data_IF_186548005663
#
_entry.id   IF_186548005663
#
_cell.length_a   1.000
_cell.length_b   1.000
_cell.length_c   1.000
_cell.angle_alpha   90.00
_cell.angle_beta   90.00
_cell.angle_gamma   90.00
#
_symmetry.space_group_name_H-M   'P 1'
#
loop_
_entity.id
_entity.type
_entity.pdbx_description
1 polymer ?
#
# COMPACT_ATOMS: atom_id res chain seq x y z
N UNK A 1 -27.14 8.21 4.69
CA UNK A 1 -26.27 8.47 3.88
C UNK A 1 -25.05 9.13 4.99
N UNK A 2 -23.77 7.92 5.11
CA UNK A 2 -22.43 8.42 5.99
C UNK A 2 -21.50 9.45 5.57
N UNK A 3 -21.81 10.56 6.18
CA UNK A 3 -20.71 12.10 5.31
C UNK A 3 -19.42 11.17 4.92
N UNK A 4 -19.01 11.83 3.77
CA UNK A 4 -17.72 11.85 3.01
C UNK A 4 -16.65 12.30 4.20
N UNK A 5 -16.56 12.77 4.98
CA UNK A 5 -15.83 13.42 6.17
C UNK A 5 -15.19 12.21 6.86
N UNK A 6 -16.63 11.56 7.04
CA UNK A 6 -16.22 10.28 8.27
C UNK A 6 -15.20 8.89 7.94
N UNK A 7 -15.53 9.03 6.53
CA UNK A 7 -14.69 7.63 6.17
C UNK A 7 -13.28 8.03 5.75
N UNK A 8 -12.92 9.21 5.26
CA UNK A 8 -11.34 9.21 5.47
C UNK A 8 -10.88 9.56 6.94
N UNK A 9 -11.50 9.77 7.51
CA UNK A 9 -11.25 9.35 9.11
C UNK A 9 -10.97 8.31 9.45
N UNK A 10 -11.58 7.64 8.96
CA UNK A 10 -11.69 5.94 9.71
C UNK A 10 -10.11 5.49 9.00
N UNK A 11 -10.00 5.59 7.91
CA UNK A 11 -8.55 4.84 7.27
C UNK A 11 -7.29 5.72 8.33
N UNK A 12 -7.52 7.23 8.08
CA UNK A 12 -6.21 7.94 9.44
C UNK A 12 -6.50 7.52 10.72
N UNK A 13 -7.52 6.92 11.04
CA UNK A 13 -7.61 6.57 12.37
C UNK A 13 -7.14 5.62 12.99
N UNK A 14 -7.30 4.47 12.10
CA UNK A 14 -6.94 2.95 11.91
C UNK A 14 -5.42 3.30 12.26
N UNK A 15 -4.91 4.07 10.57
CA UNK A 15 -3.52 4.04 10.91
C UNK A 15 -2.53 4.54 12.07
N UNK A 16 -3.25 5.65 12.26
CA UNK A 16 -3.13 6.58 13.69
C UNK A 16 -2.54 5.74 14.82
N UNK A 17 -3.99 4.82 15.10
CA UNK A 17 -3.81 3.55 16.35
C UNK A 17 -2.88 2.68 16.23
N UNK A 18 -2.87 2.16 14.62
CA UNK A 18 -1.62 1.60 14.49
C UNK A 18 -0.17 1.57 15.19
N UNK A 19 -0.03 2.86 14.37
CA UNK A 19 1.17 3.67 14.37
C UNK A 19 1.43 3.64 15.93
N UNK A 20 0.70 4.01 16.84
CA UNK A 20 0.76 4.32 18.41
C UNK A 20 1.13 3.27 18.16
N UNK A 21 0.51 2.00 18.35
CA UNK A 21 0.41 0.50 19.06
C UNK A 21 2.30 0.23 18.44
N UNK A 22 2.46 -0.07 17.17
CA UNK A 22 3.49 -0.48 16.51
C UNK A 22 4.78 -0.03 16.75
N UNK A 23 4.86 1.77 16.61
CA UNK A 23 6.03 2.34 16.26
C UNK A 23 6.99 2.22 18.10
N UNK A 24 6.16 2.05 19.32
CA UNK A 24 6.85 1.22 20.47
C UNK A 24 7.66 -0.21 20.27
N UNK A 25 7.11 -0.77 19.53
CA UNK A 25 7.52 -2.02 19.50
C UNK A 25 8.60 -1.97 18.07
N UNK A 26 9.15 -0.78 17.85
CA UNK A 26 10.31 -1.13 16.73
C UNK A 26 9.83 -1.22 15.27
N UNK A 27 9.17 -0.83 15.31
CA UNK A 27 8.26 -0.69 13.46
C UNK A 27 8.73 0.82 12.98
N UNK A 28 8.96 0.84 11.88
CA UNK A 28 8.99 2.07 11.29
C UNK A 28 8.43 2.58 10.06
N UNK A 29 8.50 3.45 9.83
CA UNK A 29 8.12 3.93 8.50
C UNK A 29 9.61 3.79 7.23
N UNK A 30 9.29 3.50 6.42
CA UNK A 30 10.55 3.93 5.39
C UNK A 30 9.61 4.19 4.10
N UNK A 31 10.40 5.63 3.55
CA UNK A 31 10.44 5.98 2.43
C UNK A 31 12.17 5.73 1.55
N UNK A 32 11.29 5.04 0.50
CA UNK A 32 12.17 4.91 -0.67
C UNK A 32 12.35 6.33 -1.81
N UNK A 33 13.21 7.03 -1.88
CA UNK A 33 13.18 8.15 -2.74
C UNK A 33 13.38 7.24 -4.72
N UNK A 34 12.86 7.89 -5.42
CA UNK A 34 12.50 7.41 -6.67
C UNK A 34 13.10 8.52 -7.65
N UNK A 35 14.55 8.04 -8.17
CA UNK A 35 15.28 7.99 -9.40
C UNK A 35 14.54 7.60 -10.53
N UNK A 36 14.33 8.85 -11.02
CA UNK A 36 13.60 8.78 -12.08
C UNK A 36 14.79 9.27 -13.80
N UNK A 37 15.41 8.12 -14.39
CA UNK A 37 15.98 8.35 -15.43
C UNK A 37 14.78 8.67 -16.55
N UNK A 38 15.55 9.83 -17.63
CA UNK A 38 15.21 10.38 -18.88
C UNK A 38 15.33 9.66 -19.84
N UNK A 39 16.18 8.69 -20.05
CA UNK A 39 17.07 7.86 -21.16
C UNK A 39 15.73 7.41 -22.00
N UNK A 40 14.72 6.78 -21.16
CA UNK A 40 13.07 6.59 -22.32
C UNK A 40 12.65 7.78 -23.00
N UNK A 41 12.91 8.90 -22.56
CA UNK A 41 12.31 9.68 -23.37
C UNK A 41 12.79 9.78 -24.95
N UNK A 42 11.63 10.65 -25.21
CA UNK A 42 11.54 10.80 -27.03
C UNK A 42 12.83 11.93 -27.35
N UNK A 43 13.71 11.73 -28.19
CA UNK A 43 14.92 12.50 -28.80
C UNK A 43 14.34 14.04 -28.47
N UNK A 44 15.22 15.03 -28.03
CA UNK A 44 14.71 16.18 -27.84
C UNK A 44 13.76 16.69 -27.14
N UNK A 45 13.15 15.63 -26.27
CA UNK A 45 12.10 16.32 -25.33
C UNK A 45 13.02 17.05 -24.24
N UNK A 46 12.82 17.51 -23.73
CA UNK A 46 13.43 18.53 -22.68
C UNK A 46 12.24 18.83 -21.60
N UNK A 47 12.35 18.71 -20.22
CA UNK A 47 11.35 18.88 -19.21
C UNK A 47 11.12 20.06 -18.95
N UNK A 48 10.40 21.21 -19.36
CA UNK A 48 11.04 22.87 -19.15
C UNK A 48 10.14 23.23 -17.76
N UNK A 49 10.00 21.69 -16.93
CA UNK A 49 9.60 22.39 -15.11
C UNK A 49 10.79 21.65 -14.67
N UNK A 50 11.75 22.09 -13.43
CA UNK A 50 12.71 21.85 -12.70
C UNK A 50 11.26 20.92 -11.32
N UNK A 51 12.01 19.94 -11.43
CA UNK A 51 11.59 19.18 -10.05
C UNK A 51 11.45 19.85 -8.56
N UNK A 52 10.39 20.75 -8.26
CA UNK A 52 10.30 21.12 -6.35
C UNK A 52 10.26 20.02 -5.45
N UNK A 53 9.80 18.87 -5.64
CA UNK A 53 9.47 17.73 -5.11
C UNK A 53 10.16 16.38 -5.29
N UNK A 54 10.88 15.72 -4.81
CA UNK A 54 11.40 14.29 -5.18
C UNK A 54 10.26 13.43 -4.68
N UNK A 55 9.88 12.81 -5.88
CA UNK A 55 9.51 11.39 -5.61
C UNK A 55 9.58 10.24 -4.78
N UNK A 56 8.80 9.71 -3.95
CA UNK A 56 9.24 8.44 -2.93
C UNK A 56 7.97 7.47 -3.07
N UNK A 57 8.46 6.02 -2.70
CA UNK A 57 7.74 4.80 -2.41
C UNK A 57 7.43 5.04 -0.98
N UNK A 58 6.32 5.32 -0.52
CA UNK A 58 6.46 4.80 1.20
C UNK A 58 5.85 3.50 1.68
N UNK A 59 6.37 2.90 2.48
CA UNK A 59 6.14 1.88 3.44
C UNK A 59 5.91 1.63 5.27
N UNK A 60 4.63 1.99 4.99
CA UNK A 60 3.90 2.60 5.83
C UNK A 60 4.65 1.63 7.70
N UNK A 61 4.92 0.60 8.09
CA UNK A 61 5.67 -0.38 8.69
C UNK A 61 6.88 -0.98 8.04
N UNK A 62 7.67 -1.32 9.08
CA UNK A 62 8.71 -2.42 8.85
C UNK A 62 10.14 -2.90 9.77
N UNK A 63 9.96 -4.15 10.20
CA UNK A 63 10.58 -4.53 11.20
C UNK A 63 11.52 -5.87 10.43
N UNK A 64 12.34 -5.91 10.99
CA UNK A 64 13.32 -7.44 10.85
C UNK A 64 12.83 -8.24 8.92
N UNK A 65 12.95 -7.21 8.33
CA UNK A 65 12.43 -7.46 6.51
C UNK A 65 11.25 -7.68 6.39
N UNK A 66 10.24 -7.40 7.45
CA UNK A 66 9.07 -7.99 7.30
C UNK A 66 8.16 -6.54 6.70
N UNK A 67 7.54 -6.04 5.81
CA UNK A 67 6.79 -4.93 5.25
C UNK A 67 5.27 -5.14 5.81
N UNK A 68 4.25 -4.22 6.19
CA UNK A 68 2.97 -4.19 6.42
C UNK A 68 2.56 -2.88 6.18
N UNK A 69 1.50 -2.38 5.41
CA UNK A 69 0.71 -1.74 4.79
C UNK A 69 -0.78 -2.31 4.96
N UNK A 70 -1.27 -1.09 5.03
CA UNK A 70 -2.66 -0.63 5.71
C UNK A 70 -3.58 0.42 4.79
N UNK A 71 -4.16 -0.94 4.58
CA UNK A 71 -4.96 -0.57 3.42
C UNK A 71 -6.66 -0.27 3.13
N UNK A 72 -7.27 0.78 3.52
CA UNK A 72 -8.80 0.93 3.95
C UNK A 72 -8.88 2.54 2.33
N UNK A 73 -7.89 2.20 1.13
CA UNK A 73 -8.35 3.22 0.33
C UNK A 73 -9.18 2.18 -0.96
N UNK A 74 -8.76 2.70 -2.01
CA UNK A 74 -9.90 2.43 -2.89
C UNK A 74 -8.49 1.22 -3.50
N UNK A 75 -9.22 -0.02 -4.06
CA UNK A 75 -9.06 -0.77 -4.70
C UNK A 75 -7.84 -1.32 -5.43
N UNK A 76 -7.49 -0.24 -6.69
CA UNK A 76 -6.01 0.20 -7.31
C UNK A 76 -5.21 0.35 -6.84
N UNK A 77 -5.03 1.10 -5.52
CA UNK A 77 -4.08 0.65 -4.01
C UNK A 77 -3.94 -0.39 -3.76
N UNK A 78 -4.60 -1.40 -3.36
CA UNK A 78 -4.22 -2.42 -2.93
C UNK A 78 -3.85 -3.72 -3.89
N UNK A 79 -4.12 -3.29 -5.23
CA UNK A 79 -3.49 -4.57 -6.60
C UNK A 79 -2.04 -3.75 -6.20
N UNK A 80 -2.07 -1.95 -6.16
CA UNK A 80 -0.07 -1.66 -6.50
C UNK A 80 0.47 -2.09 -5.07
N UNK A 81 -0.09 -2.48 -3.79
CA UNK A 81 0.56 -2.66 -2.96
C UNK A 81 1.24 -4.49 -3.02
N UNK A 82 0.44 -4.99 -2.98
CA UNK A 82 0.59 -6.35 -3.47
C UNK A 82 1.44 -6.66 -4.76
N UNK A 83 1.13 -6.62 -5.71
CA UNK A 83 1.41 -6.27 -7.08
C UNK A 83 2.95 -5.62 -7.57
N UNK A 84 3.09 -4.94 -7.22
CA UNK A 84 4.05 -3.90 -7.28
C UNK A 84 5.33 -3.49 -5.88
N UNK A 85 4.74 -2.72 -4.98
CA UNK A 85 5.35 -1.91 -4.25
C UNK A 85 6.40 -3.22 -3.63
N UNK A 86 5.44 -4.01 -2.77
CA UNK A 86 6.41 -4.75 -1.92
C UNK A 86 6.92 -5.83 -2.44
N UNK A 87 7.03 -5.79 -3.63
CA UNK A 87 8.30 -6.14 -4.88
C UNK A 87 9.27 -5.48 -4.94
N UNK A 88 8.94 -4.11 -5.05
CA UNK A 88 10.00 -3.21 -5.32
C UNK A 88 10.96 -3.24 -4.08
N UNK A 89 9.90 -3.00 -2.90
CA UNK A 89 10.66 -2.89 -1.46
C UNK A 89 11.58 -3.82 -1.52
N UNK A 90 11.32 -5.30 -1.80
CA UNK A 90 11.88 -6.66 -1.64
C UNK A 90 13.16 -6.75 -2.29
N UNK A 91 13.16 -5.77 -3.72
CA UNK A 91 14.31 -6.03 -4.60
C UNK A 91 15.50 -4.79 -4.23
N UNK A 92 14.94 -3.73 -3.32
CA UNK A 92 15.72 -2.59 -2.82
C UNK A 92 16.36 -3.64 -1.40
N UNK A 93 15.58 -4.45 -1.04
CA UNK A 93 16.58 -5.36 0.18
C UNK A 93 15.87 -4.66 1.25
N UNK A 94 14.83 -3.61 1.13
CA UNK A 94 13.80 -3.64 2.73
C UNK A 94 13.03 -4.58 3.19
N UNK A 95 12.48 -5.32 2.31
CA UNK A 95 12.03 -6.53 3.08
C UNK A 95 12.27 -7.79 2.48
N UNK A 96 11.37 -8.73 2.68
CA UNK A 96 11.71 -10.41 2.37
C UNK A 96 10.11 -10.75 2.09
N UNK A 97 9.41 -10.25 2.94
CA UNK A 97 7.68 -10.64 3.23
C UNK A 97 6.87 -9.68 3.43
N UNK A 98 5.50 -9.22 3.14
CA UNK A 98 4.91 -8.31 3.34
C UNK A 98 3.61 -9.12 4.01
N UNK A 99 2.54 -7.83 4.53
CA UNK A 99 1.05 -8.00 4.99
C UNK A 99 0.84 -6.74 4.12
N UNK A 100 -0.18 -7.18 3.95
CA UNK A 100 -1.81 -6.19 3.99
C UNK A 100 -2.48 -6.48 4.78
N UNK A 101 -3.04 -5.56 5.41
CA UNK A 101 -4.34 -4.94 6.13
C UNK A 101 -5.02 -4.67 5.22
N UNK A 102 -6.34 -5.14 5.25
CA UNK A 102 -7.80 -4.75 4.76
C UNK A 102 -8.75 -5.16 5.33
N UNK A 103 -9.71 -4.02 4.82
CA UNK A 103 -11.26 -4.48 6.04
C UNK A 103 -11.98 -5.68 5.36
N UNK A 104 -12.61 -6.22 6.36
CA UNK A 104 -13.82 -7.28 5.44
C UNK A 104 -14.84 -6.54 4.76
N UNK A 105 -15.54 -7.17 3.93
CA UNK A 105 -16.72 -5.99 3.31
C UNK A 105 -18.00 -5.73 4.37
N UNK A 106 -18.06 -5.86 5.26
CA UNK A 106 -19.02 -5.72 6.49
C UNK A 106 -18.71 -4.33 7.24
N UNK A 107 -17.06 -4.03 7.55
CA UNK A 107 -16.34 -3.31 7.77
C UNK A 107 -16.87 -1.99 6.44
N UNK A 108 -16.09 -2.32 5.17
CA UNK A 108 -16.10 -1.58 4.34
C UNK A 108 -17.25 -0.71 3.75
N UNK A 109 -18.08 -1.56 3.93
CA UNK A 109 -19.86 -0.86 3.84
C UNK A 109 -20.35 0.25 4.84
N UNK A 110 -19.73 0.43 5.83
CA UNK A 110 -19.40 1.36 6.75
C UNK A 110 -18.48 2.96 6.22
N UNK A 111 -17.84 2.49 5.37
CA UNK A 111 -16.47 2.95 4.54
C UNK A 111 -17.00 4.03 3.42
N UNK A 112 -16.33 5.07 2.63
CA UNK A 112 -16.80 5.42 1.70
C UNK A 112 -16.89 4.53 0.50
N UNK A 113 -17.78 5.22 -0.76
CA UNK A 113 -17.72 4.26 -1.64
C UNK A 113 -16.18 4.16 -2.19
N UNK A 114 -16.15 2.69 -2.60
CA UNK A 114 -14.66 2.96 -3.53
C UNK A 114 -13.32 2.45 -2.78
N UNK A 115 -14.17 2.12 -1.62
CA UNK A 115 -12.86 1.15 -0.60
C UNK A 115 -12.65 -0.16 -0.84
N UNK A 116 -11.41 -0.91 -1.18
CA UNK A 116 -11.69 -2.12 -1.32
C UNK A 116 -11.66 -2.72 -0.03
N UNK A 117 -11.72 -4.09 0.21
CA UNK A 117 -12.12 -5.08 0.98
C UNK A 117 -11.79 -6.83 0.74
N UNK A 118 -11.87 -7.32 1.75
CA UNK A 118 -11.24 -8.60 1.49
C UNK A 118 -11.16 -9.75 0.62
N UNK A 119 -12.27 -9.81 0.42
CA UNK A 119 -13.25 -10.81 -0.59
C UNK A 119 -13.17 -10.19 -2.20
N UNK A 120 -13.11 -9.04 -2.36
CA UNK A 120 -12.96 -8.97 -3.68
C UNK A 120 -11.10 -8.71 -3.88
N UNK A 121 -10.83 -8.93 -3.06
CA UNK A 121 -9.07 -8.90 -2.93
C UNK A 121 -8.91 -10.45 -3.52
N UNK A 122 -9.58 -11.64 -2.75
CA UNK A 122 -9.43 -12.96 -2.71
C UNK A 122 -10.01 -13.40 -4.24
N UNK A 123 -10.88 -12.69 -4.59
CA UNK A 123 -11.75 -13.11 -5.91
C UNK A 123 -10.43 -12.33 -7.17
N UNK A 124 -10.51 -11.81 -6.78
CA UNK A 124 -9.10 -10.87 -8.15
C UNK A 124 -7.60 -11.25 -8.27
N UNK A 125 -7.50 -12.10 -7.15
CA UNK A 125 -6.27 -13.39 -6.66
C UNK A 125 -6.29 -14.56 -7.73
N UNK A 126 -7.54 -15.21 -7.17
CA UNK A 126 -8.19 -16.19 -7.38
C UNK A 126 -8.44 -16.25 -8.88
N UNK A 127 -9.05 -15.07 -9.58
CA UNK A 127 -9.42 -14.90 -11.45
C UNK A 127 -7.60 -14.37 -12.18
N UNK A 128 -6.94 -13.62 -11.05
CA UNK A 128 -5.70 -13.58 -11.91
C UNK A 128 -4.99 -14.77 -12.12
N UNK A 129 -5.45 -15.67 -11.17
CA UNK A 129 -4.48 -16.47 -11.21
C UNK A 129 -3.06 -16.25 -10.31
N UNK A 130 -2.13 -17.48 -10.32
CA UNK A 130 -0.66 -17.53 -9.61
C UNK A 130 0.36 -16.97 -10.99
N UNK A 131 0.92 -16.09 -10.37
CA UNK A 131 2.12 -15.43 -10.96
C UNK A 131 3.27 -15.34 -9.45
N UNK A 132 4.33 -15.83 -10.84
CA UNK A 132 5.42 -15.12 -9.56
C UNK A 132 5.87 -14.11 -9.61
N UNK A 133 5.13 -13.50 -8.42
CA UNK A 133 5.26 -12.37 -7.64
C UNK A 133 6.59 -12.25 -6.54
N UNK A 134 7.79 -12.19 -6.96
CA UNK A 134 9.00 -12.53 -6.53
C UNK A 134 9.10 -12.21 -4.71
N UNK A 135 8.32 -12.26 -3.86
CA UNK A 135 7.75 -12.03 -2.62
C UNK A 135 6.55 -12.66 -2.09
N UNK A 136 6.41 -13.57 -0.63
CA UNK A 136 5.25 -13.75 -0.05
C UNK A 136 4.73 -12.82 0.21
N UNK A 137 3.80 -12.92 0.12
CA UNK A 137 2.35 -11.72 0.95
C UNK A 137 1.40 -12.05 1.53
N UNK A 138 1.27 -12.03 3.02
CA UNK A 138 -0.16 -11.92 3.62
C UNK A 138 -1.10 -10.94 3.88
N UNK A 139 -2.17 -11.56 3.52
CA UNK A 139 -3.52 -10.72 3.76
C UNK A 139 -4.38 -10.78 4.33
N UNK A 140 -4.76 -9.93 5.43
CA UNK A 140 -5.19 -9.80 7.04
C UNK A 140 -6.62 -8.90 6.99
N UNK A 141 -7.82 -9.55 6.40
CA UNK A 141 -9.06 -9.07 6.64
C UNK A 141 -9.64 -8.68 8.42
N UNK A 142 -9.90 -7.53 8.04
CA UNK A 142 -10.25 -7.68 9.93
C UNK A 142 -11.43 -6.65 9.81
N UNK A 143 -12.31 -6.86 11.06
CA UNK A 143 -13.39 -6.53 11.10
C UNK A 143 -13.83 -5.67 12.72
N UNK A 144 -14.93 -5.34 12.89
CA UNK A 144 -15.31 -4.87 14.41
C UNK A 144 -15.54 -5.77 15.13
#
# INVERSE_FOLDING_TARGET
>A
MLNMRYCMEMHSRIYRILKKKLSPLGWKNIKEPCDYNTNHYVNGYNNPYKKKVYPYRDMDFVKNKLGVEVQFGKYSFMVYNVCAKMTIFKNLGHIIAGIEIVPFKELAEQMSTGVSYFEQFVWDLEKRGTADIDIPVMIIGISV
#
